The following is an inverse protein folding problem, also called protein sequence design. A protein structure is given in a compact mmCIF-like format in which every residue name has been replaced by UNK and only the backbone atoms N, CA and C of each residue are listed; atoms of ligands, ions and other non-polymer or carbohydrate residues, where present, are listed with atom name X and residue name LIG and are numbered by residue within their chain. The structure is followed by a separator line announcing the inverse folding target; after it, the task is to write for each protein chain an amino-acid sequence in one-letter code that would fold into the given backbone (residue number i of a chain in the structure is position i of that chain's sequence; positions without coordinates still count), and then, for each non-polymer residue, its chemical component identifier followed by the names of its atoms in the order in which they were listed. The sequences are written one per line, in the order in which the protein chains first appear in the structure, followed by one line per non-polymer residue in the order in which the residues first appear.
data_IF_529303788847
#
_entry.id   IF_529303788847
#
_cell.length_a   1.000
_cell.length_b   1.000
_cell.length_c   1.000
_cell.angle_alpha   90.00
_cell.angle_beta   90.00
_cell.angle_gamma   90.00
#
_symmetry.space_group_name_H-M   'P 1'
#
loop_
_entity.id
_entity.type
_entity.pdbx_description
1 polymer ?
#
# COMPACT_ATOMS: atom_id res chain seq x y z
N UNK A 1 19.27 -17.32 -11.52
CA UNK A 1 18.09 -17.58 -10.97
C UNK A 1 17.90 -16.40 -10.60
N UNK A 2 16.26 -15.40 -10.32
CA UNK A 2 16.15 -14.56 -9.79
C UNK A 2 16.64 -14.24 -9.02
N UNK A 3 16.89 -13.49 -8.03
CA UNK A 3 17.17 -13.03 -6.45
C UNK A 3 15.84 -12.85 -6.11
N UNK A 4 14.59 -13.23 -5.79
CA UNK A 4 13.64 -12.90 -5.42
C UNK A 4 13.53 -12.63 -4.01
N UNK A 5 14.76 -12.28 -3.41
CA UNK A 5 14.96 -12.20 -2.19
C UNK A 5 15.00 -10.16 -1.78
N UNK A 6 15.75 -9.47 -2.95
CA UNK A 6 15.69 -8.31 -3.10
C UNK A 6 14.83 -7.68 -3.84
N UNK A 7 13.37 -7.55 -3.52
CA UNK A 7 12.95 -6.54 -4.52
C UNK A 7 12.34 -4.85 -4.55
N UNK A 8 13.04 -4.31 -5.89
CA UNK A 8 12.81 -2.74 -5.76
C UNK A 8 11.73 -2.46 -5.71
N UNK A 9 11.40 -1.48 -5.14
CA UNK A 9 9.93 -0.69 -4.59
C UNK A 9 10.20 0.36 -5.72
N UNK A 10 8.89 0.18 -6.59
CA UNK A 10 8.55 1.41 -7.10
C UNK A 10 7.78 2.46 -6.88
N UNK A 11 8.19 3.49 -5.97
CA UNK A 11 7.61 4.17 -5.34
C UNK A 11 8.64 5.67 -4.97
N UNK A 12 8.16 6.76 -4.86
CA UNK A 12 9.09 8.03 -3.93
C UNK A 12 8.32 8.69 -3.57
N UNK A 13 7.44 7.19 -2.22
CA UNK A 13 6.90 7.74 -1.16
C UNK A 13 7.56 7.11 0.08
N UNK A 14 8.28 7.55 0.80
CA UNK A 14 8.90 7.61 2.02
C UNK A 14 8.55 6.30 3.08
N UNK A 15 7.40 6.79 3.18
CA UNK A 15 6.10 6.24 4.34
C UNK A 15 5.94 4.40 4.13
N UNK A 16 5.79 4.44 2.30
CA UNK A 16 5.67 3.21 1.65
C UNK A 16 6.95 2.48 1.44
N UNK A 17 7.84 2.58 1.29
CA UNK A 17 9.10 2.39 1.17
C UNK A 17 9.47 1.51 2.81
N UNK A 18 9.40 2.30 4.13
CA UNK A 18 9.41 1.61 5.43
C UNK A 18 8.78 1.02 5.70
N UNK A 19 7.26 0.76 5.33
CA UNK A 19 6.16 -0.16 6.22
C UNK A 19 6.26 -1.33 5.06
N UNK A 20 6.94 -1.24 3.59
CA UNK A 20 7.22 -2.12 3.03
C UNK A 20 8.50 -3.29 3.24
N UNK A 21 9.60 -2.69 3.96
CA UNK A 21 11.02 -2.81 4.30
C UNK A 21 10.50 -3.69 5.69
N UNK A 22 9.70 -2.77 6.50
CA UNK A 22 9.13 -3.75 7.42
C UNK A 22 8.51 -5.17 7.41
N UNK A 23 7.46 -5.10 6.34
CA UNK A 23 6.25 -5.49 6.19
C UNK A 23 6.93 -6.93 5.32
N UNK A 24 8.05 -6.94 4.68
CA UNK A 24 8.36 -8.35 3.89
C UNK A 24 9.75 -8.56 4.78
N UNK A 25 10.57 -7.81 5.74
CA UNK A 25 11.75 -8.02 6.23
C UNK A 25 11.51 -9.39 7.03
N UNK A 26 10.55 -9.76 7.98
CA UNK A 26 10.12 -11.10 8.47
C UNK A 26 10.41 -12.43 7.18
N UNK A 27 9.80 -12.43 6.18
CA UNK A 27 9.88 -13.48 5.28
C UNK A 27 11.45 -13.15 4.66
N UNK A 28 12.71 -12.82 5.00
CA UNK A 28 14.16 -12.55 4.81
C UNK A 28 14.26 -11.68 3.22
N UNK A 29 13.08 -11.51 2.93
CA UNK A 29 12.50 -10.45 1.71
C UNK A 29 13.09 -8.83 1.75
N UNK A 30 14.65 -8.03 1.21
CA UNK A 30 14.69 -7.02 1.03
C UNK A 30 14.15 -5.84 0.18
N UNK A 31 14.28 -4.76 0.47
CA UNK A 31 13.29 -3.93 -0.41
C UNK A 31 14.47 -2.51 -1.05
N UNK A 32 14.66 -2.56 -1.79
CA UNK A 32 15.48 -1.13 -2.70
C UNK A 32 14.47 -0.65 -2.37
N UNK A 33 15.14 0.64 -2.69
CA UNK A 33 14.54 1.89 -3.47
C UNK A 33 14.61 2.38 -4.68
N UNK A 34 13.51 3.06 -5.54
CA UNK A 34 13.80 3.33 -6.66
C UNK A 34 14.70 4.53 -7.34
N UNK A 35 15.80 3.93 -8.32
CA UNK A 35 16.71 4.80 -8.62
C UNK A 35 16.48 6.01 -8.69
N UNK A 36 17.35 7.28 -8.65
CA UNK A 36 16.21 8.67 -9.38
C UNK A 36 15.96 9.00 -10.61
N UNK A 37 17.13 8.39 -11.27
CA UNK A 37 16.72 8.15 -12.74
C UNK A 37 15.52 7.54 -13.42
N UNK A 38 14.81 6.75 -12.92
CA UNK A 38 13.70 5.71 -13.19
C UNK A 38 12.37 6.98 -12.96
N UNK A 39 12.08 7.49 -13.84
CA UNK A 39 10.59 8.20 -14.17
C UNK A 39 9.75 7.24 -13.77
N UNK A 40 8.48 7.16 -13.31
CA UNK A 40 7.52 6.40 -13.09
C UNK A 40 6.32 7.41 -13.91
N UNK A 41 5.37 6.59 -14.50
CA UNK A 41 4.06 6.88 -15.43
C UNK A 41 3.01 7.71 -14.09
N UNK A 42 2.05 8.56 -14.96
CA UNK A 42 1.65 9.18 -14.33
C UNK A 42 0.46 8.06 -13.58
N UNK A 43 -0.48 8.68 -12.58
CA UNK A 43 -1.38 7.59 -12.21
C UNK A 43 -3.05 8.28 -12.70
N UNK A 44 -3.15 7.76 -13.88
CA UNK A 44 -3.97 8.32 -14.48
C UNK A 44 -5.39 7.16 -14.74
N UNK A 45 -5.75 5.51 -13.95
CA UNK A 45 -6.04 4.30 -14.46
C UNK A 45 -6.98 4.53 -13.36
N UNK A 46 -8.64 4.21 -14.34
CA UNK A 46 -9.32 4.09 -13.04
C UNK A 46 -9.55 3.29 -12.08
N UNK A 47 -8.49 2.47 -11.58
CA UNK A 47 -8.70 2.07 -10.47
C UNK A 47 -7.09 1.35 -10.01
N UNK A 48 -7.01 1.28 -9.26
CA UNK A 48 -5.58 0.98 -8.31
C UNK A 48 -4.88 -0.02 -9.19
N UNK A 49 -5.00 -1.31 -10.17
CA UNK A 49 -3.91 -2.00 -10.50
C UNK A 49 -3.63 -1.50 -11.61
N UNK A 50 -4.22 -0.35 -12.26
CA UNK A 50 -4.05 0.00 -13.61
C UNK A 50 -2.93 1.51 -12.87
N UNK A 51 -3.01 1.55 -11.82
CA UNK A 51 -1.78 2.73 -11.57
C UNK A 51 -0.52 1.98 -10.91
N UNK A 52 -0.96 0.43 -9.83
CA UNK A 52 0.02 -0.29 -9.32
C UNK A 52 0.63 -0.70 -10.92
N UNK A 53 0.45 -1.58 -11.77
CA UNK A 53 1.07 -2.48 -12.42
C UNK A 53 2.09 -1.43 -13.63
N UNK A 54 1.56 -0.15 -14.48
CA UNK A 54 2.65 0.10 -15.01
C UNK A 54 3.88 1.04 -14.23
N UNK A 55 3.97 0.75 -12.92
CA UNK A 55 4.82 1.93 -12.27
C UNK A 55 6.08 0.41 -11.95
N UNK A 56 5.07 -0.99 -11.37
CA UNK A 56 6.45 -1.90 -10.94
C UNK A 56 6.69 -2.62 -12.95
N UNK A 57 6.06 -2.73 -13.78
CA UNK A 57 6.17 -2.34 -15.30
C UNK A 57 7.65 -1.64 -15.88
N UNK A 58 8.14 -0.39 -15.33
CA UNK A 58 8.36 0.33 -15.78
C UNK A 58 9.88 0.60 -15.09
N UNK A 59 9.59 0.06 -13.76
CA UNK A 59 11.17 0.05 -12.84
C UNK A 59 11.87 -1.27 -13.42
N UNK A 60 10.96 -2.45 -13.53
CA UNK A 60 11.55 -4.09 -14.00
C UNK A 60 12.13 -3.56 -15.21
N UNK A 61 11.43 -3.23 -16.05
CA UNK A 61 12.22 -2.75 -17.57
C UNK A 61 13.57 -1.65 -17.22
N UNK A 62 13.77 -0.74 -16.40
CA UNK A 62 14.27 0.45 -16.64
C UNK A 62 15.74 -0.73 -15.97
N UNK A 63 15.58 -1.41 -15.06
CA UNK A 63 17.24 -1.81 -14.18
C UNK A 63 16.87 -2.81 -14.10
N UNK A 64 16.20 -3.76 -14.76
CA UNK A 64 16.49 -5.35 -14.99
C UNK A 64 16.26 -6.40 -14.26
N UNK A 65 15.48 -5.57 -12.71
CA UNK A 65 15.56 -6.12 -11.45
C UNK A 65 13.82 -6.68 -11.63
N UNK A 66 13.47 -7.21 -10.42
CA UNK A 66 11.97 -7.65 -9.99
C UNK A 66 11.98 -6.79 -9.22
N UNK A 67 10.90 -5.98 -9.82
CA UNK A 67 10.04 -4.98 -9.33
C UNK A 67 8.45 -5.04 -8.42
N UNK A 68 8.28 -4.62 -7.88
CA UNK A 68 7.00 -4.43 -7.32
C UNK A 68 6.84 -2.90 -6.72
N UNK A 69 4.95 -2.61 -7.06
CA UNK A 69 5.00 -0.94 -6.95
C UNK A 69 3.23 -1.52 -6.16
N UNK A 70 2.49 -0.43 -5.40
CA UNK A 70 1.37 -0.34 -4.80
C UNK A 70 0.70 0.89 -5.34
N UNK A 71 -0.78 1.04 -5.75
CA UNK A 71 -1.80 1.74 -5.53
C UNK A 71 -2.49 1.84 -4.45
N UNK A 72 -2.74 2.79 -3.67
CA UNK A 72 -3.39 2.49 -2.62
C UNK A 72 -4.29 3.97 -2.20
N UNK A 73 -5.99 3.88 -1.70
CA UNK A 73 -6.15 4.84 -1.57
C UNK A 73 -7.40 4.68 -0.48
N UNK A 74 -7.74 5.30 0.02
CA UNK A 74 -9.28 4.82 0.95
C UNK A 74 -10.70 5.69 0.23
N UNK A 75 -11.51 4.81 0.51
CA UNK A 75 -13.11 4.76 -0.64
C UNK A 75 -13.66 5.20 1.19
N UNK A 76 -14.93 6.48 0.42
CA UNK A 76 -15.96 6.40 1.56
C UNK A 76 -17.38 5.86 0.89
N UNK A 77 -18.17 5.34 1.23
CA UNK A 77 -19.94 4.69 1.08
C UNK A 77 -20.48 5.90 0.62
N UNK A 78 -20.52 6.98 1.74
CA UNK A 78 -21.28 8.19 1.77
C UNK A 78 -20.86 9.20 0.28
N UNK A 79 -19.88 8.35 -0.54
CA UNK A 79 -19.14 9.38 -1.18
C UNK A 79 -19.39 8.70 -2.59
N UNK A 80 -19.97 7.49 -2.71
CA UNK A 80 -19.93 6.85 -3.69
C UNK A 80 -18.53 5.91 -4.17
N UNK A 81 -17.79 6.17 -3.40
CA UNK A 81 -16.79 5.27 -3.35
C UNK A 81 -16.00 6.24 -3.50
N UNK A 82 -15.57 7.95 -3.50
CA UNK A 82 -14.36 8.50 -3.26
C UNK A 82 -13.95 9.19 -2.17
N UNK A 83 -12.30 9.37 -2.19
CA UNK A 83 -11.61 9.88 -3.21
C UNK A 83 -10.81 8.37 -4.07
N UNK A 84 -11.21 7.42 -3.68
CA UNK A 84 -10.82 6.19 -3.94
C UNK A 84 -8.94 6.23 -4.95
N UNK A 85 -8.70 6.07 -6.17
CA UNK A 85 -7.43 6.13 -6.91
C UNK A 85 -6.79 7.77 -6.81
N UNK A 86 -7.92 8.98 -5.83
CA UNK A 86 -7.98 10.28 -5.76
C UNK A 86 -6.94 10.58 -4.53
N UNK A 87 -7.18 9.36 -3.79
CA UNK A 87 -6.62 9.93 -2.35
C UNK A 87 -5.49 10.50 -2.36
N UNK A 88 -4.64 10.55 -3.10
CA UNK A 88 -3.13 11.39 -2.65
C UNK A 88 -3.48 12.91 -3.41
N UNK A 89 -4.48 12.95 -3.84
CA UNK A 89 -4.81 14.46 -4.19
C UNK A 89 -5.95 14.80 -4.13
N UNK A 90 -6.77 14.51 -2.95
CA UNK A 90 -8.29 14.50 -3.34
C UNK A 90 -8.38 16.11 -2.86
N UNK A 91 -7.90 16.94 -2.38
CA UNK A 91 -7.80 18.25 -2.24
C UNK A 91 -7.07 18.96 -2.81
N UNK A 92 -6.84 18.24 -3.90
CA UNK A 92 -6.47 18.84 -5.55
C UNK A 92 -4.79 18.58 -5.44
N UNK A 93 -4.43 19.01 -6.66
CA UNK A 93 -3.19 18.67 -7.06
C UNK A 93 -2.05 19.29 -6.16
N UNK A 94 -1.01 18.69 -5.74
CA UNK A 94 0.23 18.77 -4.80
C UNK A 94 -0.30 19.01 -3.45
N UNK A 95 -1.98 18.42 -2.93
CA UNK A 95 -2.42 18.54 -1.42
C UNK A 95 -1.64 17.93 -0.69
N UNK A 96 -1.63 18.68 0.44
CA UNK A 96 -1.15 17.93 2.02
C UNK A 96 -2.06 16.79 2.38
N UNK A 97 -1.45 16.07 3.13
CA UNK A 97 -1.82 15.01 3.90
C UNK A 97 -3.25 15.40 4.23
N UNK A 98 -2.91 16.38 5.33
CA UNK A 98 -3.72 16.98 6.20
C UNK A 98 -5.01 17.66 5.26
N UNK A 99 -4.44 18.49 4.26
CA UNK A 99 -5.64 19.11 3.86
C UNK A 99 -6.53 18.05 3.02
N UNK A 100 -6.00 16.94 2.58
CA UNK A 100 -6.77 15.79 1.96
C UNK A 100 -7.58 14.88 2.58
N UNK A 101 -7.06 14.64 3.99
CA UNK A 101 -7.99 14.58 5.73
C UNK A 101 -9.52 15.53 5.88
N UNK A 102 -8.76 16.61 5.95
CA UNK A 102 -9.63 18.01 6.32
C UNK A 102 -10.83 18.10 5.22
N UNK A 103 -10.77 17.44 4.01
CA UNK A 103 -11.61 17.49 2.49
C UNK A 103 -12.19 16.51 3.01
N UNK A 104 -12.11 15.19 3.18
CA UNK A 104 -12.95 14.02 3.50
C UNK A 104 -13.46 13.88 4.59
N UNK A 105 -13.07 14.90 6.27
CA UNK A 105 -13.61 14.65 6.86
C UNK A 105 -14.99 15.86 6.98
N UNK A 106 -14.60 16.58 5.89
CA UNK A 106 -15.70 17.95 5.78
C UNK A 106 -17.28 17.57 4.92
N UNK A 107 -16.70 16.35 3.50
CA UNK A 107 -17.43 15.99 2.88
C UNK A 107 -18.37 14.82 3.21
N UNK A 108 -18.04 13.82 4.34
CA UNK A 108 -18.71 12.81 4.41
C UNK A 108 -19.03 12.63 6.29
N UNK A 109 -20.09 12.43 6.32
CA UNK A 109 -20.34 11.98 7.51
C UNK A 109 -19.28 11.61 8.82
N UNK A 110 -19.20 12.04 10.00
CA UNK A 110 -18.79 10.95 11.23
C UNK A 110 -19.82 9.96 11.13
N UNK A 111 -19.11 8.39 11.37
CA UNK A 111 -19.46 7.24 11.35
C UNK A 111 -19.57 6.75 9.96
N UNK A 112 -19.37 6.97 8.42
CA UNK A 112 -19.43 6.91 7.26
C UNK A 112 -18.45 5.53 7.31
N UNK A 113 -18.78 4.61 6.87
CA UNK A 113 -18.78 3.60 6.53
C UNK A 113 -17.34 3.35 5.16
N UNK A 114 -15.73 3.26 5.67
CA UNK A 114 -14.85 3.67 4.97
C UNK A 114 -14.01 2.63 4.27
N UNK A 115 -13.01 2.16 3.69
CA UNK A 115 -12.12 0.60 3.47
C UNK A 115 -11.24 1.95 2.84
N UNK A 116 -9.89 1.21 2.95
CA UNK A 116 -8.61 1.30 2.36
C UNK A 116 -8.48 -0.03 1.76
N UNK A 117 -7.91 0.41 0.47
CA UNK A 117 -7.32 -0.64 -0.54
C UNK A 117 -6.46 -0.15 -0.97
N UNK A 118 -5.57 -1.79 -1.03
CA UNK A 118 -4.17 -1.42 -1.51
C UNK A 118 -3.90 -2.76 -2.68
N UNK A 119 -3.61 -2.17 -3.77
CA UNK A 119 -2.42 -3.42 -5.26
C UNK A 119 -1.63 -2.89 -4.63
N UNK A 120 -0.97 -4.13 -5.24
CA UNK A 120 0.53 -4.65 -4.92
C UNK A 120 0.88 -5.28 -6.66
N UNK A 121 1.40 -4.68 -7.86
CA UNK A 121 1.86 -5.50 -8.34
C UNK A 121 3.14 -5.88 -8.19
N UNK A 122 3.60 -6.90 -8.89
CA UNK A 122 4.77 -7.79 -8.97
C UNK A 122 5.24 -7.62 -10.52
N UNK A 123 6.18 -7.87 -10.63
CA UNK A 123 6.85 -7.85 -12.12
C UNK A 123 8.05 -8.46 -12.07
N UNK A 124 8.27 -9.78 -12.66
CA UNK A 124 9.43 -9.98 -13.09
C UNK A 124 10.14 -9.62 -14.36
N UNK A 125 10.94 -9.30 -14.84
CA UNK A 125 11.11 -8.72 -16.42
C UNK A 125 12.10 -10.47 -16.87
N UNK A 126 12.11 -11.27 -16.49
CA UNK A 126 13.14 -12.00 -16.66
C UNK A 126 12.37 -13.25 -17.47
N UNK A 127 11.28 -13.43 -16.80
CA UNK A 127 9.74 -14.18 -16.91
C UNK A 127 8.73 -14.22 -17.66
N UNK A 128 8.96 -12.41 -17.51
CA UNK A 128 7.46 -12.02 -17.78
C UNK A 128 6.45 -12.33 -17.07
N UNK A 129 6.57 -12.34 -15.85
CA UNK A 129 5.89 -12.96 -14.63
C UNK A 129 4.99 -11.66 -14.07
N UNK A 130 3.94 -11.28 -14.44
CA UNK A 130 3.00 -10.53 -13.53
C UNK A 130 2.09 -10.83 -12.25
N UNK A 131 1.86 -10.54 -11.39
CA UNK A 131 0.75 -10.67 -9.82
C UNK A 131 0.51 -9.61 -9.52
N UNK A 132 -0.53 -9.53 -9.31
CA UNK A 132 -1.31 -8.68 -8.28
C UNK A 132 -2.16 -8.95 -7.45
N UNK A 133 -1.91 -7.98 -5.69
CA UNK A 133 -1.95 -8.68 -4.73
C UNK A 133 -3.38 -7.83 -3.87
N UNK A 134 -3.88 -8.31 -3.29
CA UNK A 134 -4.88 -7.03 -2.91
C UNK A 134 -5.17 -7.06 -1.25
N UNK A 135 -4.94 -6.29 -1.05
CA UNK A 135 -5.80 -5.66 0.57
C UNK A 135 -6.19 -4.79 1.40
N UNK A 136 -7.40 -5.44 1.97
CA UNK A 136 -8.40 -4.07 2.27
C UNK A 136 -8.32 -3.98 3.60
N UNK A 137 -8.61 -2.66 4.20
CA UNK A 137 -9.30 -2.86 5.57
C UNK A 137 -10.56 -1.91 5.76
N UNK A 138 -11.60 -2.64 6.58
CA UNK A 138 -12.58 -1.68 6.46
C UNK A 138 -12.62 -1.06 7.58
N UNK A 139 -13.43 -0.09 7.90
CA UNK A 139 -13.35 0.87 9.05
C UNK A 139 -14.68 1.56 8.88
N UNK A 140 -14.33 2.58 9.90
CA UNK A 140 -15.29 4.23 10.13
C UNK A 140 -14.63 5.41 10.44
N UNK A 141 -15.51 6.35 9.04
CA UNK A 141 -14.95 7.74 9.59
C UNK A 141 -14.76 8.46 11.31
N UNK A 142 -13.65 8.81 12.12
CA UNK A 142 -13.92 9.27 13.13
C UNK A 142 -14.66 10.64 13.34
N UNK A 143 -15.03 10.83 14.10
CA UNK A 143 -15.91 12.18 14.33
C UNK A 143 -14.92 13.57 14.50
N UNK A 144 -13.57 12.86 14.71
CA UNK A 144 -12.30 14.03 15.42
C UNK A 144 -11.38 12.77 15.01
N UNK A 145 -10.21 14.12 14.53
CA UNK A 145 -8.60 12.92 14.21
C UNK A 145 -7.96 12.92 15.19
N UNK A 146 -7.20 11.62 15.63
CA UNK A 146 -6.75 11.21 17.06
C UNK A 146 -5.17 10.35 16.21
N UNK A 147 -4.65 10.55 17.07
CA UNK A 147 -3.20 9.84 16.87
C UNK A 147 -2.30 10.43 16.12
N UNK A 148 -1.15 10.08 16.15
CA UNK A 148 0.21 11.02 15.15
C UNK A 148 0.95 10.12 14.72
N UNK A 149 0.94 8.80 14.43
CA UNK A 149 1.58 7.40 13.58
C UNK A 149 0.69 7.63 12.40
N UNK A 150 1.40 6.86 11.64
CA UNK A 150 1.06 6.11 10.18
C UNK A 150 1.22 7.65 9.47
N UNK A 151 0.12 7.51 8.43
CA UNK A 151 0.14 9.31 7.35
C UNK A 151 -1.28 9.28 6.57
N UNK A 152 -1.67 10.37 6.18
CA UNK A 152 -2.60 10.26 5.03
C UNK A 152 -4.08 10.87 5.77
N UNK A 153 -5.00 9.43 5.95
CA UNK A 153 -6.55 9.27 6.59
C UNK A 153 -6.05 8.94 7.79
N UNK A 154 -5.16 8.30 8.39
CA UNK A 154 -4.94 7.10 9.35
C UNK A 154 -5.82 7.77 11.17
N UNK A 155 -5.43 9.48 10.96
CA UNK A 155 -5.62 9.79 12.20
C UNK A 155 -7.43 10.33 12.50
N UNK A 156 -7.86 9.78 11.23
CA UNK A 156 -9.53 9.37 10.93
C UNK A 156 -10.29 8.20 10.47
N UNK A 157 -9.50 7.30 10.48
CA UNK A 157 -9.81 6.06 10.19
C UNK A 157 -9.99 4.82 11.68
N UNK A 158 -11.00 4.23 12.14
CA UNK A 158 -11.37 3.59 13.00
C UNK A 158 -11.19 2.58 12.31
N UNK A 159 -10.38 1.19 12.61
CA UNK A 159 -10.48 0.08 11.85
C UNK A 159 -11.64 -0.52 12.39
N UNK A 160 -12.75 -1.70 11.82
CA UNK A 160 -13.13 -2.31 11.90
C UNK A 160 -12.72 -3.61 12.97
N UNK A 161 -13.30 -3.62 13.95
CA UNK A 161 -12.87 -4.88 14.82
C UNK A 161 -11.88 -4.45 16.01
N UNK A 162 -11.50 -2.94 15.99
CA UNK A 162 -10.83 -2.32 17.16
C UNK A 162 -11.80 -1.83 17.99
N UNK A 163 -11.71 -2.54 19.15
CA UNK A 163 -12.99 -2.71 20.08
C UNK A 163 -12.61 -1.19 21.32
N UNK A 164 -11.68 -0.49 21.13
CA UNK A 164 -11.34 0.60 21.86
C UNK A 164 -11.67 1.96 21.51
N UNK A 165 -12.20 1.69 19.81
CA UNK A 165 -12.39 2.83 18.73
C UNK A 165 -11.22 3.67 18.69
N UNK A 166 -10.03 3.25 19.06
CA UNK A 166 -8.62 4.03 18.09
C UNK A 166 -8.81 4.17 16.87
N UNK A 167 -8.06 5.17 16.39
CA UNK A 167 -8.15 5.04 14.85
C UNK A 167 -6.38 4.69 14.62
N UNK A 168 -6.16 4.68 13.29
CA UNK A 168 -5.19 3.72 12.70
C UNK A 168 -3.52 4.36 13.29
N UNK A 169 -4.11 5.78 13.12
CA UNK A 169 -2.88 6.57 14.03
C UNK A 169 -2.77 6.62 15.43
N UNK A 170 -3.22 6.25 15.98
CA UNK A 170 -3.15 5.78 17.73
C UNK A 170 -2.74 4.15 17.49
N UNK A 171 -2.80 3.46 16.18
CA UNK A 171 -2.15 2.12 16.54
C UNK A 171 -0.60 2.22 16.67
N UNK A 172 0.36 1.18 17.40
CA UNK A 172 1.36 0.84 16.84
C UNK A 172 1.62 0.49 15.62
N UNK A 173 3.14 0.35 14.84
CA UNK A 173 3.18 -0.04 13.82
C UNK A 173 2.86 -1.52 13.63
N UNK A 174 3.32 -2.81 14.47
CA UNK A 174 3.00 -3.81 14.73
C UNK A 174 1.54 -3.93 14.20
N UNK A 175 0.59 -3.02 15.33
CA UNK A 175 -1.10 -3.79 15.05
C UNK A 175 -1.28 -2.97 14.07
N UNK A 176 -1.00 -1.76 13.47
CA UNK A 176 -1.20 -1.35 12.13
C UNK A 176 -1.03 -2.20 11.15
N UNK A 177 0.10 -2.72 10.85
CA UNK A 177 0.58 -3.89 10.05
C UNK A 177 0.13 -5.11 10.15
N UNK A 178 -0.49 -5.72 11.29
CA UNK A 178 -1.40 -6.65 11.06
C UNK A 178 -3.01 -6.61 10.66
N UNK A 179 -3.40 -5.51 10.36
CA UNK A 179 -4.62 -5.14 10.07
C UNK A 179 -4.63 -4.28 8.68
N UNK A 180 -3.82 -3.65 8.60
CA UNK A 180 -4.01 -2.88 7.50
C UNK A 180 -4.39 -3.36 6.12
N UNK A 181 -5.24 -2.48 5.28
CA UNK A 181 -5.15 -2.87 3.97
C UNK A 181 -3.27 -3.13 2.92
N UNK A 182 -2.62 -2.75 3.17
CA UNK A 182 -0.96 -3.05 3.04
C UNK A 182 -0.41 -4.24 3.51
N UNK A 183 -0.64 -4.21 4.67
CA UNK A 183 -0.01 -5.77 5.17
C UNK A 183 -0.51 -6.61 4.65
N UNK A 184 -2.01 -6.49 4.56
CA UNK A 184 -2.67 -7.59 4.12
C UNK A 184 -2.06 -7.89 2.21
N UNK A 185 -1.98 -6.76 1.93
CA UNK A 185 -1.47 -7.45 0.24
C UNK A 185 -0.27 -7.89 0.55
N UNK A 186 0.90 -6.90 1.49
CA UNK A 186 2.17 -7.32 0.85
C UNK A 186 2.75 -8.76 2.07
N UNK A 187 1.70 -9.15 3.13
CA UNK A 187 1.52 -10.72 3.70
C UNK A 187 1.47 -11.90 2.39
N UNK A 188 0.00 -11.50 1.38
CA UNK A 188 0.03 -11.99 0.19
C UNK A 188 1.26 -12.21 -0.47
N UNK A 189 1.82 -11.29 -1.10
CA UNK A 189 2.46 -11.33 -2.09
C UNK A 189 3.84 -11.80 -1.19
N UNK A 190 4.18 -12.10 0.01
CA UNK A 190 5.64 -12.60 1.09
C UNK A 190 5.36 -14.24 0.98
N UNK A 191 3.86 -14.53 1.58
CA UNK A 191 3.20 -16.08 1.13
C UNK A 191 3.54 -16.79 -0.35
N UNK A 192 3.39 -16.12 -1.40
CA UNK A 192 3.73 -16.51 -2.42
C UNK A 192 4.94 -16.44 -3.11
N UNK A 193 5.79 -15.67 -2.69
CA UNK A 193 6.68 -15.62 -2.41
C UNK A 193 7.54 -16.56 -2.25
N UNK A 194 7.39 -17.05 -1.02
CA UNK A 194 7.91 -17.90 0.12
C UNK A 194 7.47 -19.66 -0.80
N UNK A 195 6.39 -19.51 -0.65
CA UNK A 195 5.99 -21.19 -1.78
C UNK A 195 6.62 -21.14 -2.94
N UNK A 196 7.27 -20.08 -3.65
CA UNK A 196 7.84 -20.85 -4.97
C UNK A 196 9.53 -21.22 -4.64
N UNK A 197 10.31 -20.88 -3.58
CA UNK A 197 11.82 -21.07 -3.03
C UNK A 197 11.43 -22.55 -3.03
N UNK A 198 12.33 -22.96 -3.67
CA UNK A 198 12.40 -24.59 -2.97
C UNK A 198 13.06 -24.52 -1.94
N UNK A 199 12.35 -25.83 -0.96
CA UNK A 199 12.80 -26.30 -0.10
C UNK A 199 14.47 -26.37 0.17
N UNK A 200 15.38 -25.93 1.16
CA UNK A 200 16.66 -26.16 1.08
C UNK A 200 16.23 -28.05 1.28
N UNK A 201 16.77 -28.67 0.40
CA UNK A 201 17.14 -30.44 0.26
C UNK A 201 17.80 -29.77 2.31
N UNK A 202 16.60 -31.05 2.94
CA UNK A 202 17.42 -31.43 4.56
C UNK A 202 18.55 -32.41 3.96
N UNK A 203 19.43 -31.70 4.42
CA UNK A 203 21.19 -32.45 4.34
C UNK A 203 20.81 -33.75 4.74
N UNK A 204 21.23 -34.74 4.22
CA UNK A 204 21.75 -36.17 4.77
C UNK A 204 23.19 -36.13 4.82
#
# INVERSE_FOLDING_TARGET
MSDTRDLLLATRNAHKLREFARLLGPAGIAVSPLPDQVDLPPEDGFNFAENALPKARTAAQATGRVAIADDSGIEAEALSGAPGVHSARYAGRGATDQANLEKLMREAPAGSALRYVCVVAYVDPRSGEERLFTGECRGRLAATTRGSRGFGYDPAFVPEGEADGRTMAELSDREKDAISHRGRAVRALAEWLTARSPTPAAGQ
#
